data_IF_569555107314
#
_entry.id   IF_569555107314
#
_cell.length_a   1.000
_cell.length_b   1.000
_cell.length_c   1.000
_cell.angle_alpha   90.00
_cell.angle_beta   90.00
_cell.angle_gamma   90.00
#
_symmetry.space_group_name_H-M   'P 1'
#
loop_
_entity.id
_entity.type
_entity.pdbx_description
1 polymer ?
#
# COMPACT_ATOMS: atom_id res chain seq x y z
N UNK A 1 13.77 25.78 -4.43
CA UNK A 1 12.32 26.69 -3.82
C UNK A 1 11.09 25.86 -4.49
N UNK A 2 10.23 25.87 -3.93
CA UNK A 2 8.73 25.16 -4.62
C UNK A 2 8.39 26.04 -5.30
N UNK A 3 7.84 25.63 -6.89
CA UNK A 3 7.11 26.37 -7.99
C UNK A 3 5.53 26.24 -7.39
N UNK A 4 5.57 27.41 -7.24
CA UNK A 4 4.23 27.25 -6.94
C UNK A 4 3.20 27.88 -8.00
N UNK A 5 1.51 27.73 -8.70
CA UNK A 5 1.00 28.51 -9.28
C UNK A 5 0.71 30.26 -8.22
N UNK A 6 0.48 31.01 -9.55
CA UNK A 6 0.15 32.20 -8.71
C UNK A 6 -1.67 32.40 -8.35
N UNK A 7 -2.33 31.30 -8.53
CA UNK A 7 -3.95 31.28 -8.22
C UNK A 7 -3.72 29.72 -7.16
N UNK A 8 -3.15 29.66 -6.29
CA UNK A 8 -2.77 28.89 -5.34
C UNK A 8 -2.53 29.71 -4.30
N UNK A 9 -3.41 29.23 -3.27
CA UNK A 9 -3.69 30.18 -1.98
C UNK A 9 -3.12 29.49 -0.79
N UNK A 10 -2.72 27.83 -0.84
CA UNK A 10 -2.28 27.04 0.12
C UNK A 10 -0.46 27.31 0.51
N UNK A 11 -0.39 27.07 1.98
CA UNK A 11 1.21 27.50 2.08
C UNK A 11 1.95 25.66 1.91
N UNK A 12 2.94 26.02 1.62
CA UNK A 12 3.92 24.93 1.39
C UNK A 12 5.09 24.59 1.77
N UNK A 13 5.36 23.55 2.68
CA UNK A 13 6.80 23.87 3.45
C UNK A 13 7.38 22.06 3.28
N UNK A 14 8.37 21.76 2.47
CA UNK A 14 9.20 21.00 2.87
C UNK A 14 10.11 20.78 3.66
N UNK A 15 10.39 19.77 4.55
CA UNK A 15 10.84 19.01 5.15
C UNK A 15 11.43 17.79 5.54
N UNK A 16 12.95 17.55 5.56
CA UNK A 16 13.09 16.29 5.70
C UNK A 16 13.83 15.84 7.23
N UNK A 17 12.88 14.69 8.06
CA UNK A 17 12.93 14.42 9.28
C UNK A 17 14.26 13.63 9.57
N UNK A 18 14.71 13.59 10.87
CA UNK A 18 15.79 13.12 11.27
C UNK A 18 16.45 11.68 11.05
N UNK A 19 15.68 10.64 10.16
CA UNK A 19 15.49 9.55 9.71
C UNK A 19 15.54 9.73 8.14
N UNK A 20 15.91 10.64 7.46
CA UNK A 20 15.75 11.10 6.04
C UNK A 20 14.19 10.66 5.57
N UNK A 21 13.60 10.69 5.88
CA UNK A 21 11.86 10.73 5.63
C UNK A 21 11.69 12.12 5.13
N UNK A 22 11.27 12.49 3.82
CA UNK A 22 10.90 13.84 2.79
C UNK A 22 9.32 13.64 2.89
N UNK A 23 9.10 15.06 3.47
CA UNK A 23 7.77 15.73 3.70
C UNK A 23 7.35 16.31 2.98
N UNK A 24 6.00 16.82 2.16
CA UNK A 24 5.35 18.00 2.02
C UNK A 24 4.19 18.40 2.80
N UNK A 25 4.36 19.17 3.76
CA UNK A 25 3.03 20.29 4.60
C UNK A 25 2.70 20.87 3.59
N UNK A 26 1.49 20.97 3.64
CA UNK A 26 0.23 22.09 2.55
C UNK A 26 -1.05 22.13 3.51
N UNK A 27 -1.02 23.31 3.63
CA UNK A 27 -1.72 23.96 5.01
C UNK A 27 -2.75 24.69 3.69
N UNK A 28 -4.16 24.36 4.08
CA UNK A 28 -5.46 24.99 3.49
C UNK A 28 -6.65 25.43 4.55
N UNK A 29 -6.39 26.76 5.35
CA UNK A 29 -7.58 26.85 6.14
C UNK A 29 -9.06 26.88 5.64
N UNK A 30 -9.45 26.65 4.41
CA UNK A 30 -10.26 26.55 3.50
C UNK A 30 -11.30 25.14 3.32
N UNK A 31 -10.14 23.81 3.91
CA UNK A 31 -10.51 23.20 3.94
C UNK A 31 -11.13 22.36 5.03
N UNK A 32 -12.08 21.27 4.68
CA UNK A 32 -13.07 21.06 5.28
C UNK A 32 -12.58 19.27 5.99
N UNK A 33 -11.72 19.13 5.35
CA UNK A 33 -10.76 17.41 5.17
C UNK A 33 -9.82 18.20 5.14
N UNK A 34 -9.03 17.09 5.60
CA UNK A 34 -7.43 16.71 5.79
C UNK A 34 -7.16 15.49 5.03
N UNK A 35 -5.57 15.24 4.95
CA UNK A 35 -5.16 14.19 4.10
C UNK A 35 -3.97 14.22 4.22
N UNK A 36 -3.19 12.82 4.05
CA UNK A 36 -1.82 12.30 4.43
C UNK A 36 -2.16 10.87 3.17
N UNK A 37 -0.80 11.00 2.59
CA UNK A 37 -0.42 10.19 1.69
C UNK A 37 1.31 9.96 2.27
N UNK A 38 1.70 8.31 2.05
CA UNK A 38 2.59 7.72 1.92
C UNK A 38 3.19 6.70 1.11
N UNK A 39 4.42 7.43 -0.20
CA UNK A 39 4.96 6.30 -1.28
C UNK A 39 5.91 5.47 -0.86
N UNK A 40 6.02 4.35 -0.57
CA UNK A 40 7.23 3.57 -0.86
C UNK A 40 7.86 3.89 -1.58
N UNK A 41 9.32 3.52 -1.78
CA UNK A 41 10.14 3.53 -2.57
C UNK A 41 10.17 1.74 -3.29
N UNK A 42 9.55 0.88 -3.47
CA UNK A 42 9.33 -0.44 -3.62
C UNK A 42 7.80 -0.73 -4.02
N UNK A 43 8.17 -1.23 -4.86
CA UNK A 43 6.38 -1.97 -5.77
C UNK A 43 6.95 -3.28 -6.11
N UNK A 44 6.06 -3.66 -7.39
CA UNK A 44 6.17 -5.10 -7.75
C UNK A 44 7.42 -5.55 -8.48
N UNK A 45 8.23 -4.68 -8.42
CA UNK A 45 10.03 -5.19 -9.15
C UNK A 45 10.65 -5.60 -8.06
N UNK A 46 10.10 -5.06 -7.16
CA UNK A 46 10.88 -5.73 -5.39
C UNK A 46 10.74 -7.01 -5.33
N UNK A 47 9.74 -7.83 -6.02
CA UNK A 47 9.10 -8.69 -5.83
C UNK A 47 10.23 -10.08 -6.22
N UNK A 48 9.87 -11.00 -5.25
CA UNK A 48 11.14 -12.21 -5.46
C UNK A 48 10.46 -13.29 -6.47
N UNK A 49 11.53 -13.35 -7.65
CA UNK A 49 10.46 -14.07 -8.47
C UNK A 49 10.08 -15.60 -8.37
N UNK A 50 10.17 -16.20 -7.20
CA UNK A 50 9.38 -17.35 -6.71
C UNK A 50 8.35 -16.67 -5.74
N UNK A 51 8.03 -15.37 -5.70
CA UNK A 51 6.68 -14.93 -4.68
C UNK A 51 6.26 -13.49 -5.43
N UNK A 52 5.81 -13.85 -6.94
CA UNK A 52 5.63 -12.30 -7.73
C UNK A 52 4.14 -12.09 -7.03
N UNK A 53 3.85 -11.02 -7.31
CA UNK A 53 2.44 -10.51 -6.05
C UNK A 53 2.77 -9.97 -4.56
N UNK A 54 4.10 -10.21 -4.16
CA UNK A 54 4.50 -10.39 -2.80
C UNK A 54 3.83 -8.06 -1.96
N UNK A 55 4.59 -7.71 -3.04
CA UNK A 55 4.54 -6.18 -2.70
C UNK A 55 2.97 -5.51 -2.58
N UNK A 56 2.13 -6.21 -3.22
CA UNK A 56 0.78 -6.19 -3.82
C UNK A 56 0.38 -6.54 -2.28
N UNK A 57 0.27 -8.03 -1.72
CA UNK A 57 0.33 -8.50 -0.96
C UNK A 57 0.33 -7.41 0.66
N UNK A 58 1.51 -7.07 0.82
CA UNK A 58 1.91 -6.48 2.03
C UNK A 58 1.35 -5.24 2.18
N UNK A 59 1.41 -4.85 0.75
CA UNK A 59 -0.21 -3.36 0.91
C UNK A 59 -1.34 -3.84 1.79
N UNK A 60 -1.91 -4.74 0.99
CA UNK A 60 -3.37 -5.28 1.85
C UNK A 60 -2.84 -5.62 2.94
N UNK A 61 -1.65 -6.50 3.30
CA UNK A 61 -1.49 -6.94 4.83
C UNK A 61 -1.86 -5.30 6.03
N UNK A 62 -0.96 -4.61 5.69
CA UNK A 62 -0.60 -3.40 6.40
C UNK A 62 -2.34 -2.39 6.52
N UNK A 63 -3.13 -2.83 5.93
CA UNK A 63 -4.79 -2.54 6.61
C UNK A 63 -4.98 -3.67 7.48
N UNK A 64 -4.52 -4.38 7.62
CA UNK A 64 -5.33 -5.76 8.97
C UNK A 64 -4.88 -5.34 10.20
N UNK A 65 -4.56 -4.79 10.05
CA UNK A 65 -4.02 -4.23 11.99
C UNK A 65 -2.32 -4.59 12.43
N UNK A 66 -2.19 -3.30 13.42
CA UNK A 66 -0.74 -3.08 13.91
C UNK A 66 -0.94 -3.49 15.48
N UNK A 67 0.67 -3.37 15.64
CA UNK A 67 0.49 -3.26 17.25
C UNK A 67 -0.50 -2.93 18.35
N UNK A 68 -0.85 -1.37 18.14
CA UNK A 68 -1.62 -0.92 18.48
C UNK A 68 -2.53 -0.32 18.53
N UNK A 69 -3.47 -1.46 17.20
CA UNK A 69 -4.12 -1.35 16.61
C UNK A 69 -4.58 -2.36 16.12
N UNK A 70 -4.70 -3.78 17.02
CA UNK A 70 -4.58 -5.08 16.64
C UNK A 70 -6.24 -5.78 15.87
N UNK A 71 -7.30 -4.75 15.76
CA UNK A 71 -8.78 -5.17 15.27
C UNK A 71 -8.52 -4.98 13.52
N UNK A 72 -8.27 -5.74 12.59
CA UNK A 72 -7.85 -5.83 11.41
C UNK A 72 -9.50 -4.47 10.85
N UNK A 73 -10.00 -4.68 11.27
CA UNK A 73 -11.29 -3.27 10.87
C UNK A 73 -11.45 -2.16 11.15
N UNK A 74 -10.11 -1.80 12.05
CA UNK A 74 -10.30 -0.78 13.21
C UNK A 74 -10.13 0.64 12.25
N UNK A 75 -8.93 0.47 11.57
CA UNK A 75 -8.42 1.51 10.88
C UNK A 75 -9.87 2.02 9.41
N UNK A 76 -10.05 1.11 8.81
CA UNK A 76 -11.34 1.37 7.80
C UNK A 76 -12.37 1.29 8.54
N UNK A 77 -13.20 1.18 9.78
CA UNK A 77 -13.85 1.93 10.61
C UNK A 77 -13.84 2.98 11.43
N UNK A 78 -12.73 3.05 11.50
CA UNK A 78 -12.26 4.69 12.41
C UNK A 78 -12.70 5.54 11.01
N UNK A 79 -11.91 5.81 9.65
CA UNK A 79 -11.80 6.94 8.85
C UNK A 79 -13.78 6.81 8.11
N UNK A 80 -14.04 5.95 8.14
CA UNK A 80 -15.54 5.67 7.59
C UNK A 80 -16.66 6.30 8.84
N UNK A 81 -16.21 6.30 9.87
CA UNK A 81 -16.93 6.53 11.00
C UNK A 81 -16.93 8.35 11.21
N UNK A 82 -15.75 8.56 10.21
CA UNK A 82 -15.43 10.21 10.48
C UNK A 82 -15.55 10.95 9.12
N UNK A 83 -16.13 10.24 8.27
CA UNK A 83 -16.45 10.98 6.85
C UNK A 83 -15.21 10.83 6.48
N UNK A 84 -14.28 10.18 6.09
CA UNK A 84 -13.19 9.89 5.24
C UNK A 84 -13.29 8.75 4.73
N UNK A 85 -12.06 9.09 3.62
CA UNK A 85 -12.05 7.45 3.21
C UNK A 85 -10.63 7.26 2.96
N UNK A 86 -10.00 6.01 2.30
CA UNK A 86 -8.76 5.85 2.28
C UNK A 86 -8.23 4.48 1.21
N UNK A 87 -7.36 4.38 0.85
CA UNK A 87 -6.85 3.76 -0.10
C UNK A 87 -5.63 3.69 -0.76
N UNK A 88 -4.82 2.34 -1.36
CA UNK A 88 -3.74 2.01 -1.41
C UNK A 88 -3.70 1.62 -3.09
N UNK A 89 -2.24 1.65 -3.85
CA UNK A 89 -1.62 1.19 -4.85
C UNK A 89 -0.67 0.47 -4.61
N UNK A 90 -0.07 -0.22 -5.62
CA UNK A 90 0.97 -1.26 -5.98
C UNK A 90 1.17 -0.92 -7.66
N UNK A 91 2.46 -0.55 -7.38
CA UNK A 91 2.63 0.24 -8.65
C UNK A 91 4.06 -0.87 -8.90
N UNK A 92 4.85 -0.72 -10.29
CA UNK A 92 5.96 -0.94 -10.57
C UNK A 92 7.23 -1.03 -9.43
N UNK A 93 7.73 0.51 -9.05
CA UNK A 93 8.86 1.19 -8.27
C UNK A 93 7.99 1.13 -6.93
N UNK A 94 7.06 1.68 -6.90
CA UNK A 94 6.33 2.56 -5.51
C UNK A 94 5.30 1.45 -5.16
N UNK A 95 4.73 1.92 -3.62
CA UNK A 95 3.38 1.61 -3.38
C UNK A 95 3.45 2.57 -2.47
N UNK A 96 1.74 3.01 -2.89
CA UNK A 96 1.67 4.52 -2.59
C UNK A 96 0.21 4.05 -1.70
N UNK A 97 0.38 4.50 -0.37
CA UNK A 97 -1.10 4.37 0.97
C UNK A 97 -1.23 5.58 0.74
N UNK A 98 -2.91 6.08 1.29
CA UNK A 98 -3.46 7.53 1.45
C UNK A 98 -5.01 7.96 1.90
N UNK A 99 -5.23 8.39 2.98
CA UNK A 99 -5.99 8.92 3.10
C UNK A 99 -6.63 10.21 3.42
N UNK A 100 -8.31 10.50 3.23
CA UNK A 100 -9.23 11.74 3.70
C UNK A 100 -9.75 11.46 4.85
N UNK A 101 -9.83 12.66 5.67
CA UNK A 101 -10.70 12.30 6.71
C UNK A 101 -11.46 13.81 7.77
N UNK A 102 -12.25 14.26 8.09
CA UNK A 102 -12.32 15.30 8.58
C UNK A 102 -11.47 15.62 9.40
N UNK A 103 -11.19 17.63 9.11
CA UNK A 103 -10.11 18.22 9.74
C UNK A 103 -9.58 18.10 11.48
N UNK A 104 -11.11 18.07 11.94
CA UNK A 104 -10.67 17.33 13.61
C UNK A 104 -9.91 16.21 13.92
N UNK A 105 -10.12 15.07 13.47
CA UNK A 105 -9.73 13.72 13.32
C UNK A 105 -8.50 13.57 12.44
N UNK A 106 -7.78 14.29 12.05
CA UNK A 106 -6.68 14.09 11.16
C UNK A 106 -5.43 13.50 11.86
N UNK A 107 -5.16 14.14 12.87
CA UNK A 107 -3.80 14.02 13.69
C UNK A 107 -4.22 12.27 14.34
N UNK A 108 -5.63 11.85 14.53
CA UNK A 108 -5.40 10.41 15.14
C UNK A 108 -5.63 9.45 14.20
N UNK A 109 -6.46 9.79 12.61
CA UNK A 109 -5.94 8.78 11.55
C UNK A 109 -4.64 8.93 10.98
N UNK A 110 -3.31 10.06 11.43
CA UNK A 110 -2.23 9.86 11.10
C UNK A 110 -1.96 9.01 11.84
N UNK A 111 -1.76 8.73 13.03
CA UNK A 111 -1.21 8.17 14.02
C UNK A 111 -1.23 6.50 13.58
N UNK A 112 -3.15 6.41 13.52
CA UNK A 112 -3.12 5.10 12.97
C UNK A 112 -2.55 4.40 11.72
N UNK A 113 -2.45 5.26 10.61
CA UNK A 113 -1.76 5.38 9.66
C UNK A 113 -0.25 5.21 9.78
N UNK A 114 0.46 6.11 10.71
CA UNK A 114 2.12 5.83 11.11
C UNK A 114 2.26 4.13 11.53
N UNK A 115 1.43 3.72 11.89
CA UNK A 115 1.69 1.92 12.51
C UNK A 115 1.65 1.38 11.65
N UNK A 116 1.14 1.74 10.23
CA UNK A 116 1.44 0.74 9.51
C UNK A 116 2.84 0.26 8.47
N UNK A 117 3.90 1.58 9.28
CA UNK A 117 5.11 1.34 8.60
C UNK A 117 5.94 1.00 9.81
N UNK A 118 5.51 1.01 11.17
CA UNK A 118 5.94 1.01 12.33
C UNK A 118 6.36 -0.53 12.55
N UNK A 119 5.19 -0.80 13.12
CA UNK A 119 4.87 -2.04 13.65
C UNK A 119 3.37 -2.76 12.91
N UNK A 120 3.36 -3.47 12.02
CA UNK A 120 2.23 -4.20 11.10
C UNK A 120 1.95 -5.52 12.00
N UNK A 121 0.98 -5.77 12.36
CA UNK A 121 1.12 -7.85 12.88
C UNK A 121 1.13 -8.38 12.02
N UNK A 122 0.63 -8.53 10.57
CA UNK A 122 0.96 -9.78 9.46
C UNK A 122 0.41 -10.87 10.17
N UNK A 123 -0.06 -10.69 10.57
CA UNK A 123 -0.65 -12.23 11.57
C UNK A 123 -1.20 -12.94 10.55
N UNK A 124 -0.76 -14.68 11.05
CA UNK A 124 -1.08 -15.64 10.04
C UNK A 124 -2.86 -15.79 9.70
N UNK A 125 -3.74 -15.22 10.78
CA UNK A 125 -5.27 -15.70 10.35
C UNK A 125 -5.38 -14.83 9.37
N UNK A 126 -4.96 -13.79 9.44
CA UNK A 126 -5.13 -12.12 8.38
C UNK A 126 -4.84 -12.99 6.79
N UNK A 127 -3.51 -13.71 6.82
CA UNK A 127 -2.66 -13.88 5.68
C UNK A 127 -3.67 -14.71 4.77
N UNK A 128 -3.98 -15.67 5.65
CA UNK A 128 -4.61 -16.99 5.25
C UNK A 128 -6.52 -16.15 4.32
N UNK A 129 -6.93 -15.28 4.89
CA UNK A 129 -7.67 -14.96 4.19
C UNK A 129 -8.08 -13.60 3.15
N UNK A 130 -6.66 -13.40 3.52
CA UNK A 130 -6.55 -12.04 2.46
C UNK A 130 -5.59 -12.78 1.11
N UNK A 131 -5.20 -13.56 1.42
CA UNK A 131 -4.40 -14.42 0.06
C UNK A 131 -5.56 -14.78 -0.87
N UNK A 132 -6.92 -15.25 0.02
CA UNK A 132 -8.41 -15.61 -1.03
C UNK A 132 -8.98 -14.20 -2.09
N UNK A 133 -8.86 -13.12 -0.84
CA UNK A 133 -8.86 -11.98 -1.49
C UNK A 133 -8.16 -11.16 -2.42
N UNK A 134 -6.87 -11.46 -2.82
CA UNK A 134 -6.09 -11.22 -3.63
C UNK A 134 -6.22 -11.92 -4.88
N UNK A 135 -7.13 -13.55 -4.81
CA UNK A 135 -7.00 -14.37 -5.76
C UNK A 135 -8.39 -14.02 -6.24
N UNK A 136 -9.45 -13.65 -5.84
CA UNK A 136 -10.42 -12.81 -6.52
C UNK A 136 -10.35 -11.40 -7.28
N UNK A 137 -9.84 -10.65 -6.48
CA UNK A 137 -9.11 -9.89 -7.29
C UNK A 137 -9.06 -9.83 -8.86
N UNK A 138 -8.04 -10.61 -8.66
CA UNK A 138 -7.29 -11.09 -9.75
C UNK A 138 -8.45 -12.04 -11.19
N UNK A 139 -9.10 -12.65 -10.14
CA UNK A 139 -9.79 -13.57 -11.17
C UNK A 139 -11.17 -12.63 -11.92
N UNK A 140 -11.61 -11.46 -11.05
CA UNK A 140 -12.59 -10.83 -11.17
C UNK A 140 -12.00 -9.73 -12.67
N UNK A 141 -10.42 -9.47 -12.23
CA UNK A 141 -10.21 -8.51 -13.73
C UNK A 141 -9.71 -9.68 -14.76
N UNK A 142 -10.09 -10.85 -14.81
CA UNK A 142 -9.39 -11.89 -16.48
C UNK A 142 -9.81 -11.30 -17.02
N UNK A 143 -11.50 -10.66 -17.53
CA UNK A 143 -11.88 -10.79 -18.59
C UNK A 143 -11.60 -9.11 -18.91
N UNK A 144 -11.37 -8.21 -17.95
CA UNK A 144 -10.57 -6.63 -18.54
C UNK A 144 -9.16 -6.86 -19.62
N UNK A 145 -9.71 -6.15 -20.96
CA UNK A 145 -9.00 -5.56 -21.83
C UNK A 145 -7.77 -5.15 -21.99
N UNK A 146 -7.95 -4.27 -20.63
CA UNK A 146 -6.52 -3.27 -20.37
C UNK A 146 -5.74 -4.24 -19.74
N UNK A 147 -5.90 -4.63 -18.54
CA UNK A 147 -4.69 -5.58 -18.09
C UNK A 147 -4.93 -7.13 -18.84
N UNK A 148 -5.40 -7.84 -19.67
CA UNK A 148 -4.75 -8.66 -20.21
C UNK A 148 -3.94 -8.32 -21.55
N UNK A 149 -4.21 -6.99 -22.18
CA UNK A 149 -2.97 -6.02 -23.05
C UNK A 149 -2.14 -5.97 -22.23
N UNK A 150 -1.74 -5.50 -20.75
CA UNK A 150 -0.94 -5.29 -19.63
C UNK A 150 -0.01 -6.81 -19.45
N UNK A 151 -1.05 -7.80 -19.77
CA UNK A 151 -0.19 -8.74 -18.97
C UNK A 151 0.75 -9.27 -20.64
N UNK A 152 -0.26 -9.22 -21.64
CA UNK A 152 0.69 -9.65 -23.20
C UNK A 152 1.58 -8.98 -23.38
N UNK A 153 1.91 -7.55 -22.63
CA UNK A 153 3.03 -6.68 -22.59
C UNK A 153 4.47 -7.75 -22.22
N UNK A 154 3.45 -7.61 -20.94
CA UNK A 154 4.62 -8.06 -19.35
C UNK A 154 5.67 -9.70 -20.29
N UNK A 155 4.74 -10.36 -20.78
CA UNK A 155 5.15 -11.47 -21.79
C UNK A 155 5.71 -11.56 -22.55
N UNK A 156 5.98 -10.28 -23.48
CA UNK A 156 6.38 -10.21 -24.89
C UNK A 156 7.71 -9.46 -24.85
N UNK A 157 7.88 -8.53 -23.71
CA UNK A 157 9.19 -8.16 -23.18
C UNK A 157 10.53 -9.11 -22.92
N UNK A 158 11.34 -8.36 -23.15
CA UNK A 158 12.69 -8.83 -22.06
C UNK A 158 12.34 -9.96 -20.83
N UNK A 159 12.58 -11.43 -20.99
CA UNK A 159 12.19 -11.89 -19.42
C UNK A 159 12.96 -11.89 -18.38
N UNK A 160 14.26 -11.41 -18.82
CA UNK A 160 15.02 -10.67 -17.63
C UNK A 160 14.74 -9.74 -16.98
N UNK A 161 13.76 -8.62 -17.36
CA UNK A 161 13.57 -7.15 -16.65
C UNK A 161 12.83 -7.77 -15.75
N UNK A 162 11.98 -6.74 -14.63
CA UNK A 162 11.37 -6.90 -13.53
C UNK A 162 10.33 -7.01 -13.73
N UNK A 163 9.87 -6.19 -15.13
CA UNK A 163 8.68 -5.77 -15.62
C UNK A 163 8.24 -6.87 -16.18
N UNK A 164 8.20 -8.22 -16.57
CA UNK A 164 8.33 -9.51 -16.90
C UNK A 164 7.29 -10.26 -15.85
N UNK A 165 7.06 -10.07 -14.95
CA UNK A 165 6.75 -10.35 -13.51
C UNK A 165 5.24 -10.12 -13.27
N UNK A 166 4.66 -11.31 -12.81
CA UNK A 166 2.81 -11.32 -12.73
C UNK A 166 3.13 -10.29 -11.20
N UNK A 167 2.44 -8.83 -11.50
CA UNK A 167 2.29 -8.13 -10.16
C UNK A 167 1.19 -8.35 -9.38
N UNK A 168 0.20 -9.00 -9.55
CA UNK A 168 -1.28 -8.92 -8.94
C UNK A 168 -0.89 -10.04 -7.80
N UNK A 169 -0.63 -10.93 -8.11
CA UNK A 169 -0.33 -12.05 -6.87
C UNK A 169 -1.47 -13.02 -7.22
N UNK A 170 -1.53 -13.97 -7.34
CA UNK A 170 -2.77 -15.51 -6.94
C UNK A 170 -2.49 -16.55 -6.21
N UNK A 171 -3.33 -17.54 -5.76
CA UNK A 171 -3.26 -18.77 -4.52
C UNK A 171 -1.90 -19.12 -5.05
N UNK A 172 -1.80 -18.97 -6.12
CA UNK A 172 0.12 -20.02 -6.52
C UNK A 172 0.85 -19.11 -6.09
N UNK A 173 1.02 -18.01 -6.97
CA UNK A 173 2.45 -17.34 -6.59
C UNK A 173 2.51 -16.96 -4.74
N UNK A 174 1.58 -17.10 -4.34
CA UNK A 174 1.15 -16.61 -2.83
C UNK A 174 0.68 -17.78 -1.80
N UNK A 175 1.40 -19.08 -2.46
CA UNK A 175 0.58 -20.34 -1.59
C UNK A 175 1.91 -20.66 -0.79
N UNK A 176 1.72 -21.23 0.62
CA UNK A 176 2.39 -21.48 1.22
C UNK A 176 3.65 -22.83 0.97
N UNK A 177 4.94 -22.74 1.57
CA UNK A 177 5.68 -23.90 1.23
C UNK A 177 6.35 -24.56 2.89
N UNK A 178 6.78 -25.94 2.05
CA UNK A 178 7.11 -26.65 3.26
C UNK A 178 6.72 -26.65 4.75
N UNK A 179 5.06 -26.40 4.87
CA UNK A 179 4.05 -26.46 5.66
C UNK A 179 4.21 -25.29 6.91
N UNK A 180 4.85 -23.88 5.85
CA UNK A 180 4.70 -23.10 6.68
C UNK A 180 4.20 -21.60 5.56
N UNK A 181 3.27 -20.53 6.53
CA UNK A 181 2.54 -19.71 6.37
C UNK A 181 3.86 -18.58 5.99
N UNK A 182 3.73 -18.11 4.35
CA UNK A 182 3.95 -16.88 3.81
C UNK A 182 4.04 -15.11 4.51
N UNK A 183 3.40 -15.74 6.10
CA UNK A 183 3.57 -14.40 6.66
C UNK A 183 5.27 -14.43 7.44
N UNK A 184 6.13 -14.94 7.23
CA UNK A 184 7.34 -14.84 7.37
C UNK A 184 7.86 -14.24 6.77
N UNK A 185 7.60 -14.49 5.11
CA UNK A 185 8.11 -13.71 4.13
C UNK A 185 7.61 -12.12 3.69
N UNK A 186 6.25 -12.14 4.01
CA UNK A 186 5.64 -10.76 4.01
C UNK A 186 6.55 -9.79 5.73
N UNK A 187 6.94 -10.64 6.17
CA UNK A 187 7.58 -9.87 7.49
C UNK A 187 8.99 -9.65 6.86
N UNK A 188 9.55 -10.28 6.43
CA UNK A 188 11.08 -10.42 5.94
C UNK A 188 11.34 -9.03 4.73
N UNK A 189 10.33 -8.92 3.52
CA UNK A 189 9.80 -8.36 2.88
C UNK A 189 9.82 -6.68 3.89
N UNK A 190 8.84 -6.52 4.61
CA UNK A 190 8.52 -5.33 5.28
C UNK A 190 9.95 -4.73 5.95
N UNK A 191 10.97 -5.63 6.71
CA UNK A 191 11.77 -5.50 7.09
C UNK A 191 12.73 -4.92 6.38
N UNK A 192 13.26 -5.70 5.42
CA UNK A 192 14.60 -5.26 4.37
C UNK A 192 13.89 -3.80 3.41
N UNK A 193 12.80 -4.14 3.25
CA UNK A 193 12.23 -2.56 2.10
C UNK A 193 11.50 -1.50 3.37
#
# INVERSE_FOLDING_TARGET
MLKQSPNDSKQYQAITLNNGLRVLLIHNDESTKSAAALAVNVGHFNDPCDRQGLAHFLEHMLFLGTKNYPDGSEYQKFINQHGGNHNAWTGTEHTCFFFDIAATHFLLALKRFSEFFIAPLLADDFVVKERENIDAEFTLKLKDDIRRLYDVHKDTINPKHPFSQFSVGNLDTLADRDGQNISQELQAFFQKY
#
